data_IF_164550609463
#
_entry.id   IF_164550609463
#
_cell.length_a   1.000
_cell.length_b   1.000
_cell.length_c   1.000
_cell.angle_alpha   90.00
_cell.angle_beta   90.00
_cell.angle_gamma   90.00
#
_symmetry.space_group_name_H-M   'P 1'
#
loop_
_entity.id
_entity.type
_entity.pdbx_description
1 polymer ?
#
# COMPACT_ATOMS: atom_id res chain seq x y z
N UNK A 1 2.84 22.49 47.64
CA UNK A 1 2.04 21.22 47.79
C UNK A 1 0.10 21.59 47.60
N UNK A 2 -0.06 21.90 46.53
CA UNK A 2 -1.43 22.65 46.07
C UNK A 2 -1.42 23.09 45.21
N UNK A 3 -1.67 22.60 43.65
CA UNK A 3 -1.70 22.48 42.32
C UNK A 3 -1.03 21.60 41.28
N UNK A 4 -2.13 20.42 41.09
CA UNK A 4 -1.14 19.48 40.36
C UNK A 4 -2.64 18.72 39.87
N UNK A 5 -3.64 18.67 40.30
CA UNK A 5 -4.48 17.96 39.83
C UNK A 5 -5.91 18.83 38.98
N UNK A 6 -5.35 18.76 37.89
CA UNK A 6 -6.98 19.66 37.04
C UNK A 6 -8.14 18.83 37.16
N UNK A 7 -9.35 19.74 37.53
CA UNK A 7 -10.47 18.92 37.50
C UNK A 7 -10.58 18.55 35.92
N UNK A 8 -11.92 17.40 35.88
CA UNK A 8 -12.27 17.07 34.50
C UNK A 8 -12.99 18.46 34.39
N UNK A 9 -13.35 18.88 35.15
CA UNK A 9 -14.58 20.10 34.33
C UNK A 9 -13.89 21.23 33.93
N UNK A 10 -12.70 22.01 34.08
CA UNK A 10 -11.45 22.75 33.54
C UNK A 10 -10.79 21.75 32.44
N UNK A 11 -11.07 20.84 32.01
CA UNK A 11 -10.56 20.23 30.84
C UNK A 11 -11.68 20.49 29.62
N UNK A 12 -12.67 19.68 30.25
CA UNK A 12 -14.00 19.90 29.45
C UNK A 12 -14.24 21.87 28.79
N UNK A 13 -14.35 22.34 29.55
CA UNK A 13 -14.17 24.13 29.36
C UNK A 13 -13.47 24.49 28.46
N UNK A 14 -12.20 24.27 28.82
CA UNK A 14 -11.11 24.59 27.60
C UNK A 14 -10.75 23.68 26.56
N UNK A 15 -11.79 22.13 26.22
CA UNK A 15 -11.90 21.82 25.41
C UNK A 15 -13.07 22.74 24.40
N UNK A 16 -14.51 23.37 25.20
CA UNK A 16 -15.11 24.14 24.51
C UNK A 16 -14.99 25.11 23.86
N UNK A 17 -14.27 25.71 24.66
CA UNK A 17 -13.37 27.20 24.39
C UNK A 17 -12.67 27.26 23.00
N UNK A 18 -11.94 25.62 22.52
CA UNK A 18 -11.41 25.74 21.22
C UNK A 18 -12.15 26.50 20.12
N UNK A 19 -11.66 26.88 18.97
CA UNK A 19 -12.51 26.96 17.82
C UNK A 19 -13.41 26.18 17.21
N UNK A 20 -14.47 26.15 16.27
CA UNK A 20 -15.26 25.03 15.99
C UNK A 20 -15.07 24.29 14.82
N UNK A 21 -14.74 23.25 14.33
CA UNK A 21 -14.51 21.94 13.39
C UNK A 21 -15.86 22.40 12.52
N UNK A 22 -15.17 22.05 11.53
CA UNK A 22 -16.50 21.82 10.42
C UNK A 22 -18.02 22.32 10.45
N UNK A 23 -17.74 24.00 11.19
CA UNK A 23 -19.54 24.31 11.14
C UNK A 23 -20.21 23.83 11.91
N UNK A 24 -20.06 22.81 12.81
CA UNK A 24 -20.69 22.38 14.47
C UNK A 24 -20.09 23.10 15.54
N UNK A 25 -20.91 23.23 16.55
CA UNK A 25 -20.31 23.11 18.22
C UNK A 25 -19.35 22.64 17.97
N UNK A 26 -18.39 23.02 19.51
CA UNK A 26 -17.31 22.44 19.42
C UNK A 26 -17.36 21.22 20.38
N UNK A 27 -15.85 20.31 20.22
CA UNK A 27 -15.74 18.78 20.54
C UNK A 27 -16.18 18.31 21.58
N UNK A 28 -16.85 19.17 22.72
CA UNK A 28 -17.91 18.62 24.18
C UNK A 28 -18.40 16.68 23.29
N UNK A 29 -18.92 17.53 22.08
CA UNK A 29 -19.94 16.15 21.52
C UNK A 29 -19.20 14.97 20.70
N UNK A 30 -17.53 15.67 20.82
CA UNK A 30 -17.09 14.46 19.69
C UNK A 30 -16.07 13.64 21.27
N UNK A 31 -16.82 14.31 22.36
CA UNK A 31 -15.52 13.35 23.93
C UNK A 31 -16.15 12.34 23.81
N UNK A 32 -15.76 11.21 23.57
CA UNK A 32 -16.45 9.62 23.68
C UNK A 32 -15.66 9.02 25.11
N UNK A 33 -14.45 9.98 25.56
CA UNK A 33 -13.97 9.51 26.64
C UNK A 33 -12.66 10.33 27.56
N UNK A 34 -13.08 10.97 28.58
CA UNK A 34 -12.00 11.75 29.07
C UNK A 34 -11.83 11.51 30.78
N UNK A 35 -10.53 10.97 30.92
CA UNK A 35 -10.23 10.70 31.93
C UNK A 35 -9.31 11.47 32.51
N UNK A 36 -9.13 11.48 34.43
CA UNK A 36 -7.75 12.03 34.57
C UNK A 36 -7.45 11.70 35.82
N UNK A 37 -6.23 10.63 36.09
CA UNK A 37 -5.60 10.00 36.83
C UNK A 37 -4.23 10.11 37.49
N UNK A 38 -4.03 10.80 38.46
CA UNK A 38 -2.89 10.99 38.67
C UNK A 38 -2.38 12.38 37.96
N UNK A 39 -1.22 12.37 37.56
CA UNK A 39 -0.78 13.27 36.47
C UNK A 39 -1.35 12.91 35.42
N UNK A 40 -1.87 11.87 34.87
CA UNK A 40 -1.99 11.66 33.57
C UNK A 40 -3.38 12.11 32.98
N UNK A 41 -3.59 12.50 31.49
CA UNK A 41 -4.95 12.80 30.96
C UNK A 41 -5.20 12.09 30.15
N UNK A 42 -6.26 11.53 29.92
CA UNK A 42 -6.84 10.46 28.91
C UNK A 42 -7.80 10.72 28.27
N UNK A 43 -7.52 11.99 26.78
CA UNK A 43 -8.62 12.13 26.04
C UNK A 43 -8.93 11.02 25.22
N UNK A 44 -10.48 10.46 24.52
CA UNK A 44 -10.39 10.16 23.04
C UNK A 44 -11.75 10.77 22.20
N UNK A 45 -11.79 10.97 21.32
CA UNK A 45 -12.32 11.47 20.56
C UNK A 45 -13.17 10.75 19.64
N UNK A 46 -13.95 10.73 19.15
CA UNK A 46 -14.74 10.19 18.20
C UNK A 46 -14.84 11.12 17.26
N UNK A 47 -14.14 11.07 16.13
CA UNK A 47 -14.16 12.01 14.35
C UNK A 47 -14.57 11.30 13.34
N UNK A 48 -15.72 11.51 12.83
CA UNK A 48 -16.17 10.62 11.37
C UNK A 48 -15.32 10.99 10.53
N UNK A 49 -14.78 10.14 9.79
CA UNK A 49 -14.42 9.89 8.69
C UNK A 49 -13.88 10.58 8.37
N UNK A 50 -15.39 10.91 7.75
CA UNK A 50 -15.30 12.33 6.61
C UNK A 50 -14.79 13.91 6.60
N UNK A 51 -14.07 14.24 8.30
CA UNK A 51 -14.20 14.93 8.38
C UNK A 51 -12.65 15.13 9.35
N UNK A 52 -12.08 14.25 9.20
CA UNK A 52 -10.38 14.01 9.61
C UNK A 52 -9.44 14.65 9.56
N UNK A 53 -9.48 15.19 7.73
CA UNK A 53 -8.28 16.04 7.43
C UNK A 53 -8.56 17.21 7.91
N UNK A 54 -9.82 17.58 8.34
CA UNK A 54 -9.91 18.82 8.80
C UNK A 54 -9.69 18.99 10.26
N UNK A 55 -9.66 17.71 10.38
CA UNK A 55 -9.38 18.12 12.56
C UNK A 55 -7.76 17.54 12.65
N UNK A 56 -7.26 17.74 11.64
CA UNK A 56 -5.48 17.70 11.89
C UNK A 56 -5.04 19.10 12.75
N UNK A 57 -5.44 19.98 12.27
CA UNK A 57 -5.35 20.97 12.51
C UNK A 57 -5.94 21.96 14.13
N UNK A 58 -7.19 20.58 14.61
CA UNK A 58 -7.55 20.96 15.66
C UNK A 58 -7.19 19.90 17.02
N UNK A 59 -6.33 18.92 16.02
CA UNK A 59 -5.40 18.14 16.69
C UNK A 59 -4.22 18.55 17.77
N UNK A 60 -3.54 19.37 16.95
CA UNK A 60 -2.62 20.06 17.18
C UNK A 60 -3.05 20.86 18.51
N UNK A 61 -4.13 21.51 18.76
CA UNK A 61 -4.94 22.55 19.03
C UNK A 61 -5.14 22.27 21.04
N UNK A 62 -5.60 20.64 20.44
CA UNK A 62 -6.03 20.09 21.56
C UNK A 62 -4.47 19.32 22.46
N UNK A 63 -4.14 18.81 21.58
CA UNK A 63 -2.57 18.64 22.70
C UNK A 63 -2.08 19.76 22.72
N UNK A 64 -2.27 21.02 22.52
CA UNK A 64 -1.42 22.33 22.77
C UNK A 64 -1.82 22.73 24.21
N UNK A 65 -3.45 22.91 23.67
CA UNK A 65 -4.71 22.87 25.25
C UNK A 65 -4.46 22.04 26.34
N UNK A 66 -4.06 20.73 26.14
CA UNK A 66 -3.83 19.92 27.00
C UNK A 66 -2.58 19.94 27.68
N UNK A 67 -1.24 20.48 26.88
CA UNK A 67 -0.32 20.25 27.06
C UNK A 67 0.10 21.60 28.12
N UNK A 68 -0.73 22.54 27.68
CA UNK A 68 -0.58 23.97 28.70
C UNK A 68 -1.51 23.63 29.96
N UNK A 69 -2.55 22.94 29.76
CA UNK A 69 -3.17 22.60 31.26
C UNK A 69 -2.17 21.83 31.73
N UNK A 70 -1.27 20.89 31.43
CA UNK A 70 -1.10 19.78 31.95
C UNK A 70 0.61 19.91 31.71
N UNK A 71 1.15 20.50 32.06
CA UNK A 71 2.31 20.88 31.68
C UNK A 71 3.62 20.28 32.36
N UNK A 72 3.50 19.16 33.44
CA UNK A 72 4.43 18.76 33.83
C UNK A 72 3.46 17.04 34.28
N UNK A 73 2.81 16.78 33.57
CA UNK A 73 2.05 15.36 33.09
C UNK A 73 2.22 14.72 31.90
N UNK A 74 1.58 13.79 32.05
CA UNK A 74 0.97 12.92 30.72
C UNK A 74 0.15 12.88 30.23
N UNK A 75 0.32 13.17 28.72
CA UNK A 75 -1.49 13.81 28.29
C UNK A 75 -1.25 12.45 26.69
N UNK A 76 -2.50 11.70 27.08
CA UNK A 76 -2.71 10.45 26.01
C UNK A 76 -3.88 11.32 25.43
N UNK A 77 -3.80 11.72 23.48
CA UNK A 77 -4.87 12.36 23.19
C UNK A 77 -4.57 10.84 21.95
N UNK A 78 -6.70 9.78 22.02
CA UNK A 78 -6.50 9.28 20.95
C UNK A 78 -7.88 9.20 20.10
N UNK A 79 -7.70 8.87 18.99
CA UNK A 79 -8.98 8.93 18.40
C UNK A 79 -9.72 7.66 17.79
N UNK A 80 -10.89 7.50 18.44
CA UNK A 80 -11.68 6.96 17.24
C UNK A 80 -12.70 7.29 16.28
N UNK A 81 -12.92 6.38 15.72
CA UNK A 81 -13.90 6.36 14.58
C UNK A 81 -14.57 5.66 15.20
N UNK A 82 -15.97 5.78 14.87
CA UNK A 82 -16.66 4.11 14.85
C UNK A 82 -15.86 3.79 13.76
N UNK A 83 -15.23 2.13 14.39
CA UNK A 83 -15.06 0.78 13.53
C UNK A 83 -16.06 0.77 12.45
N UNK A 84 -15.26 0.96 10.88
CA UNK A 84 -16.21 0.50 9.50
C UNK A 84 -16.81 -1.34 10.47
N UNK A 85 -17.96 -1.76 10.61
CA UNK A 85 -18.59 -2.56 10.90
C UNK A 85 -18.19 -3.78 10.82
N UNK A 86 -16.88 -4.37 11.32
CA UNK A 86 -15.88 -5.26 10.75
C UNK A 86 -15.61 -5.48 9.01
N UNK A 87 -15.27 -6.86 9.05
CA UNK A 87 -15.07 -6.76 7.27
C UNK A 87 -16.29 -7.20 6.76
N UNK A 88 -16.58 -6.07 6.18
CA UNK A 88 -18.16 -6.19 5.57
C UNK A 88 -18.23 -7.85 4.98
N UNK A 89 -18.81 -9.17 5.33
CA UNK A 89 -18.81 -10.48 4.33
C UNK A 89 -19.89 -9.98 3.33
N UNK A 90 -18.77 -9.83 1.93
CA UNK A 90 -19.62 -9.87 0.17
C UNK A 90 -20.30 -10.93 0.01
N UNK A 91 -20.24 -12.40 0.79
CA UNK A 91 -19.86 -13.39 0.25
C UNK A 91 -19.04 -13.68 -0.86
N UNK A 92 -18.56 -12.83 -1.35
CA UNK A 92 -17.81 -13.54 -2.43
C UNK A 92 -16.12 -14.39 -1.89
N UNK A 93 -16.03 -15.04 -2.46
CA UNK A 93 -14.85 -16.05 -2.19
C UNK A 93 -13.39 -15.27 -2.72
N UNK A 94 -12.67 -14.92 -1.95
CA UNK A 94 -11.27 -14.40 -2.45
C UNK A 94 -10.49 -15.24 -2.00
N UNK A 95 -10.54 -16.30 -2.77
CA UNK A 95 -9.66 -17.32 -2.96
C UNK A 95 -7.83 -17.32 -3.05
N UNK A 96 -7.74 -15.86 -2.86
CA UNK A 96 -6.29 -15.13 -2.87
C UNK A 96 -6.03 -14.14 -1.60
N UNK A 97 -6.70 -13.96 -0.75
CA UNK A 97 -6.98 -13.37 0.36
C UNK A 97 -6.22 -12.13 -0.46
N UNK A 98 -6.87 -11.24 -0.68
CA UNK A 98 -6.07 -9.67 -1.38
C UNK A 98 -6.67 -8.75 -0.83
N UNK A 99 -7.67 -8.68 -0.38
CA UNK A 99 -8.38 -7.65 0.93
C UNK A 99 -7.73 -7.82 2.51
N UNK A 100 -6.68 -8.52 2.36
CA UNK A 100 -6.52 -8.96 3.97
C UNK A 100 -4.59 -9.06 3.61
N UNK A 101 -4.32 -9.80 4.71
CA UNK A 101 -2.51 -10.17 4.96
C UNK A 101 -2.55 -11.64 4.62
N UNK A 102 -1.16 -11.54 4.44
CA UNK A 102 -0.78 -13.74 4.29
C UNK A 102 0.18 -14.13 5.62
N UNK A 103 0.36 -12.87 6.67
CA UNK A 103 1.21 -13.20 7.82
C UNK A 103 0.78 -14.36 8.59
N UNK A 104 -0.35 -15.04 8.34
CA UNK A 104 -1.02 -15.97 9.18
C UNK A 104 -0.19 -17.32 8.47
N UNK A 105 0.00 -17.55 7.62
CA UNK A 105 1.25 -18.56 6.96
C UNK A 105 2.72 -18.09 7.62
N UNK A 106 2.63 -17.38 7.53
CA UNK A 106 4.72 -16.56 8.02
C UNK A 106 4.59 -16.60 9.40
N UNK A 107 4.02 -17.42 10.30
CA UNK A 107 3.93 -17.15 11.60
C UNK A 107 5.60 -17.63 12.53
N UNK A 108 6.69 -18.49 11.29
CA UNK A 108 8.13 -18.42 12.29
C UNK A 108 8.61 -16.41 12.04
N UNK A 109 8.41 -15.87 10.89
CA UNK A 109 9.00 -14.87 11.09
C UNK A 109 8.16 -13.66 12.22
N UNK A 110 7.00 -13.81 11.71
CA UNK A 110 5.90 -13.29 12.70
C UNK A 110 6.63 -13.28 14.21
N UNK A 111 6.71 -14.32 14.80
CA UNK A 111 6.94 -14.91 16.17
C UNK A 111 8.83 -14.44 16.10
N UNK A 112 9.57 -14.45 15.26
CA UNK A 112 10.80 -13.81 15.72
C UNK A 112 10.72 -12.83 15.82
N UNK A 113 9.82 -12.04 15.16
CA UNK A 113 9.66 -10.33 15.09
C UNK A 113 9.47 -9.65 16.80
N UNK A 114 8.45 -10.67 17.15
CA UNK A 114 7.81 -10.47 18.42
C UNK A 114 8.74 -11.02 19.48
N UNK A 115 9.99 -11.69 19.25
CA UNK A 115 11.13 -11.86 20.12
C UNK A 115 11.93 -10.58 20.03
N UNK A 116 11.56 -9.63 19.04
CA UNK A 116 12.75 -8.89 18.96
C UNK A 116 14.50 -9.23 17.85
N UNK A 117 13.62 -10.37 17.32
CA UNK A 117 15.01 -11.01 16.63
C UNK A 117 14.82 -9.82 15.52
N UNK A 118 16.40 -9.91 14.89
CA UNK A 118 16.72 -8.95 13.59
C UNK A 118 16.18 -9.74 12.17
N UNK A 119 15.08 -9.89 11.63
CA UNK A 119 14.05 -10.65 10.88
C UNK A 119 14.25 -9.93 9.16
N UNK A 120 14.87 -10.50 8.62
CA UNK A 120 15.27 -10.65 6.70
C UNK A 120 13.51 -9.94 6.62
N UNK A 121 13.36 -9.64 5.49
CA UNK A 121 11.82 -9.46 5.37
C UNK A 121 10.92 -10.25 4.63
N UNK A 122 9.67 -10.61 4.50
CA UNK A 122 9.31 -11.47 3.56
C UNK A 122 8.86 -11.49 2.39
N UNK A 123 8.64 -10.31 1.94
CA UNK A 123 8.78 -9.76 0.22
C UNK A 123 9.56 -8.77 -0.14
N UNK A 124 9.50 -8.22 -1.28
CA UNK A 124 10.14 -7.23 -2.35
C UNK A 124 9.46 -6.66 -2.47
N UNK A 125 9.12 -5.44 -3.27
CA UNK A 125 8.51 -4.91 -3.90
C UNK A 125 9.51 -4.17 -5.48
N UNK A 126 9.90 -4.49 -6.45
CA UNK A 126 11.23 -4.37 -7.22
C UNK A 126 10.92 -3.39 -8.08
N UNK A 127 11.67 -2.73 -8.49
CA UNK A 127 11.87 -2.05 -9.60
C UNK A 127 12.72 -2.46 -10.30
N UNK A 128 12.55 -3.00 -11.80
CA UNK A 128 14.16 -2.95 -12.29
C UNK A 128 14.49 -1.86 -13.18
N UNK A 129 13.21 -1.41 -13.66
CA UNK A 129 13.55 -0.18 -14.62
C UNK A 129 12.86 1.13 -14.04
N UNK A 130 13.46 2.67 -13.98
CA UNK A 130 13.01 3.67 -13.32
C UNK A 130 11.80 4.25 -14.49
N UNK A 131 12.13 3.85 -15.33
CA UNK A 131 10.68 4.72 -16.82
C UNK A 131 9.82 4.07 -17.07
N UNK A 132 8.52 4.64 -17.53
CA UNK A 132 7.62 4.06 -18.18
C UNK A 132 6.66 5.04 -19.25
N UNK A 133 6.52 3.99 -20.40
CA UNK A 133 5.89 4.14 -20.82
C UNK A 133 4.56 4.31 -21.42
N UNK A 134 3.92 5.06 -19.70
CA UNK A 134 2.29 5.73 -19.74
C UNK A 134 2.51 7.30 -18.61
N UNK A 135 1.67 7.96 -19.05
CA UNK A 135 1.33 8.73 -18.46
C UNK A 135 0.60 9.03 -17.47
N UNK A 136 0.21 7.96 -16.36
CA UNK A 136 -0.80 7.92 -15.75
C UNK A 136 -1.00 8.97 -14.79
N UNK A 137 -2.47 9.67 -14.69
CA UNK A 137 -2.95 11.13 -14.12
C UNK A 137 -2.92 10.17 -12.66
N UNK A 138 -2.90 9.49 -12.09
CA UNK A 138 -2.95 8.71 -10.67
C UNK A 138 -1.42 8.39 -10.06
N UNK A 139 -0.58 8.53 -11.51
CA UNK A 139 0.78 7.23 -11.17
C UNK A 139 1.89 8.14 -9.53
N UNK A 140 1.62 6.67 -8.96
CA UNK A 140 2.30 7.45 -7.41
C UNK A 140 4.00 7.21 -7.87
N UNK A 141 4.21 6.64 -9.10
CA UNK A 141 5.65 6.78 -9.45
C UNK A 141 5.92 8.19 -9.82
N UNK A 142 5.46 8.96 -10.21
CA UNK A 142 5.60 10.36 -10.48
C UNK A 142 6.05 10.89 -9.23
N UNK A 143 5.74 10.58 -8.23
CA UNK A 143 5.64 11.66 -6.83
C UNK A 143 6.68 10.82 -5.98
N UNK A 144 7.48 9.35 -6.74
CA UNK A 144 8.69 8.40 -6.65
C UNK A 144 9.44 9.28 -6.85
N UNK A 145 9.63 10.16 -7.70
CA UNK A 145 10.40 10.84 -8.50
C UNK A 145 11.06 9.77 -9.70
N UNK A 146 10.44 8.79 -10.24
CA UNK A 146 10.57 8.35 -11.39
C UNK A 146 11.34 8.97 -12.81
N UNK A 147 11.71 8.13 -14.00
CA UNK A 147 12.75 9.20 -14.74
C UNK A 147 11.74 8.77 -15.89
N UNK A 148 11.83 9.53 -16.96
CA UNK A 148 10.98 9.43 -17.74
C UNK A 148 9.60 8.88 -18.23
N UNK A 149 8.67 9.85 -18.32
CA UNK A 149 7.08 10.13 -18.33
C UNK A 149 6.36 9.30 -19.68
N UNK A 150 5.82 8.89 -19.87
CA UNK A 150 4.94 8.98 -21.27
C UNK A 150 5.81 8.48 -21.98
N UNK A 151 5.69 8.51 -23.29
CA UNK A 151 6.98 7.85 -24.67
C UNK A 151 8.21 8.32 -24.72
N UNK A 152 8.49 8.97 -23.40
CA UNK A 152 9.88 9.63 -23.77
C UNK A 152 11.12 8.91 -22.65
N UNK A 153 11.68 8.21 -23.35
CA UNK A 153 12.79 7.49 -22.73
C UNK A 153 13.67 7.78 -22.11
N UNK A 154 14.30 9.70 -22.25
CA UNK A 154 14.87 10.09 -21.67
C UNK A 154 15.40 10.14 -20.04
N UNK A 155 16.55 9.20 -19.86
CA UNK A 155 16.77 9.73 -18.10
C UNK A 155 16.54 8.35 -17.24
N UNK A 156 15.54 7.38 -18.20
CA UNK A 156 15.15 5.73 -17.68
C UNK A 156 16.22 5.29 -17.43
N UNK A 157 16.73 4.24 -16.17
CA UNK A 157 17.93 3.60 -15.62
C UNK A 157 16.90 2.39 -16.08
N UNK A 158 18.01 1.07 -16.08
CA UNK A 158 17.73 -0.10 -16.25
C UNK A 158 19.01 -0.84 -15.15
N UNK A 159 18.30 -1.31 -13.87
CA UNK A 159 18.80 -2.03 -12.69
C UNK A 159 19.98 -3.13 -13.95
N UNK A 160 21.41 -3.14 -14.11
CA UNK A 160 22.23 -4.38 -14.05
C UNK A 160 21.63 -5.59 -14.18
N UNK A 161 21.23 -6.71 -15.34
CA UNK A 161 21.01 -8.00 -15.15
C UNK A 161 21.63 -8.59 -14.30
N UNK A 162 23.04 -8.54 -13.98
CA UNK A 162 23.59 -9.05 -13.10
C UNK A 162 23.47 -8.70 -11.94
N UNK A 163 22.97 -7.57 -11.50
CA UNK A 163 22.90 -7.25 -10.10
C UNK A 163 21.11 -7.51 -9.87
N UNK A 164 20.18 -7.95 -10.91
CA UNK A 164 19.22 -8.16 -10.40
C UNK A 164 19.22 -9.75 -10.41
N UNK A 165 20.18 -10.74 -11.00
CA UNK A 165 20.06 -11.77 -10.99
C UNK A 165 20.76 -11.80 -9.01
N UNK A 166 22.03 -11.62 -8.83
CA UNK A 166 22.36 -11.65 -7.56
C UNK A 166 21.34 -11.26 -6.67
N UNK A 167 20.49 -10.08 -6.49
CA UNK A 167 19.72 -9.71 -5.67
C UNK A 167 18.84 -10.55 -5.38
N UNK A 168 18.25 -11.55 -6.73
CA UNK A 168 17.18 -12.59 -6.53
C UNK A 168 17.75 -14.05 -5.47
N UNK A 169 19.39 -14.21 -5.87
CA UNK A 169 19.76 -15.41 -5.09
C UNK A 169 19.70 -15.34 -3.62
N UNK A 170 20.59 -13.81 -3.52
CA UNK A 170 20.81 -13.51 -2.14
C UNK A 170 19.70 -13.32 -1.42
N UNK A 171 18.85 -12.76 -1.70
CA UNK A 171 16.87 -12.52 -1.38
C UNK A 171 16.50 -13.73 -0.88
N UNK A 172 16.72 -14.52 -1.59
CA UNK A 172 16.45 -16.01 -1.32
C UNK A 172 17.05 -16.70 -0.56
N UNK A 173 18.37 -16.48 -0.53
CA UNK A 173 19.02 -16.76 0.72
C UNK A 173 19.07 -16.08 2.07
N UNK A 174 18.58 -15.26 2.52
CA UNK A 174 18.17 -14.88 3.08
C UNK A 174 16.75 -14.81 4.11
N UNK A 175 16.59 -15.53 2.96
CA UNK A 175 14.91 -16.08 3.41
C UNK A 175 13.84 -15.17 3.18
N UNK A 176 14.09 -14.15 2.72
CA UNK A 176 12.94 -13.75 1.33
C UNK A 176 12.07 -14.59 0.54
N UNK A 177 10.98 -14.66 0.54
CA UNK A 177 9.76 -15.57 0.39
C UNK A 177 9.92 -15.56 -1.48
N UNK A 178 9.23 -13.90 -1.59
CA UNK A 178 8.77 -13.58 -3.01
C UNK A 178 9.27 -12.10 -3.08
N UNK A 179 9.50 -11.83 -4.97
CA UNK A 179 9.85 -10.62 -5.08
C UNK A 179 8.46 -10.04 -6.44
N UNK A 180 8.11 -9.09 -5.92
CA UNK A 180 6.91 -8.52 -6.86
C UNK A 180 8.06 -7.05 -7.60
N UNK A 181 8.01 -7.95 -8.96
CA UNK A 181 8.69 -6.50 -10.18
C UNK A 181 7.69 -5.96 -10.19
N UNK A 182 7.85 -4.80 -9.25
CA UNK A 182 6.70 -3.67 -9.35
C UNK A 182 7.79 -2.63 -8.93
N UNK A 183 6.99 -0.99 -9.18
CA UNK A 183 7.83 -0.18 -8.70
C UNK A 183 7.24 1.48 -9.09
N UNK A 184 8.32 2.36 -9.28
CA UNK A 184 8.57 3.50 -9.95
C UNK A 184 7.98 3.40 -11.44
N UNK A 185 8.60 2.26 -12.27
CA UNK A 185 8.69 2.79 -13.24
C UNK A 185 8.14 1.19 -14.41
N UNK A 186 8.00 0.52 -15.59
CA UNK A 186 7.53 -0.02 -16.04
C UNK A 186 8.88 -1.28 -16.55
N UNK A 187 8.28 -2.40 -15.84
CA UNK A 187 9.54 -3.39 -15.79
C UNK A 187 9.65 -4.32 -17.40
N UNK A 188 8.41 -4.33 -18.08
CA UNK A 188 8.54 -5.07 -19.29
C UNK A 188 9.62 -3.95 -20.56
N UNK A 189 9.87 -2.71 -19.83
CA UNK A 189 10.86 -1.81 -20.59
C UNK A 189 12.30 -2.26 -20.28
N UNK A 190 12.57 -3.27 -19.07
CA UNK A 190 13.78 -3.77 -18.86
C UNK A 190 14.44 -5.01 -19.94
N UNK A 191 15.68 -4.63 -20.67
CA UNK A 191 15.69 -5.49 -22.26
C UNK A 191 15.84 -7.24 -21.55
N UNK A 192 16.20 -7.39 -20.52
CA UNK A 192 16.45 -9.03 -20.05
C UNK A 192 15.36 -9.18 -19.27
N UNK A 193 14.03 -8.47 -18.96
CA UNK A 193 12.65 -9.09 -18.71
C UNK A 193 12.56 -10.63 -18.30
N UNK A 194 12.43 -11.50 -19.53
CA UNK A 194 12.36 -12.45 -19.64
C UNK A 194 13.33 -13.61 -19.29
N UNK A 195 14.53 -13.25 -19.53
CA UNK A 195 15.71 -14.02 -18.91
C UNK A 195 15.60 -14.17 -17.45
N UNK A 196 15.64 -12.89 -16.48
CA UNK A 196 15.44 -12.86 -15.51
C UNK A 196 14.15 -13.79 -14.73
N UNK A 197 13.16 -13.41 -15.51
CA UNK A 197 11.57 -14.47 -15.01
C UNK A 197 12.72 -16.04 -15.51
N UNK A 198 12.72 -16.39 -16.32
CA UNK A 198 13.58 -17.92 -16.33
C UNK A 198 14.67 -18.28 -15.14
N UNK A 199 15.28 -17.13 -14.97
CA UNK A 199 16.83 -17.53 -13.89
C UNK A 199 15.52 -17.32 -12.29
N UNK A 200 14.42 -16.62 -12.44
CA UNK A 200 13.98 -16.93 -10.97
C UNK A 200 13.48 -18.27 -10.83
N UNK A 201 12.66 -18.88 -11.96
CA UNK A 201 12.53 -19.60 -11.87
C UNK A 201 13.18 -21.16 -11.91
N UNK A 202 14.43 -20.72 -12.54
CA UNK A 202 15.16 -21.52 -12.20
C UNK A 202 16.19 -22.04 -11.08
N UNK A 203 16.26 -20.71 -10.02
CA UNK A 203 16.22 -20.79 -8.59
C UNK A 203 14.77 -21.15 -7.68
N UNK A 204 14.05 -21.30 -7.79
CA UNK A 204 12.69 -21.51 -7.62
C UNK A 204 12.52 -20.37 -6.57
N UNK A 205 12.31 -19.20 -7.24
CA UNK A 205 12.10 -17.75 -6.48
C UNK A 205 10.55 -17.17 -7.20
N UNK A 206 9.69 -17.40 -6.19
CA UNK A 206 8.63 -16.54 -5.99
C UNK A 206 8.39 -14.93 -7.13
N UNK A 207 8.47 -15.20 -7.95
CA UNK A 207 8.02 -13.85 -8.63
C UNK A 207 7.17 -13.50 -9.16
N UNK A 208 6.38 -12.21 -9.32
CA UNK A 208 5.61 -11.68 -9.92
C UNK A 208 5.39 -10.27 -10.59
N UNK A 209 4.59 -10.19 -11.57
CA UNK A 209 4.84 -9.03 -12.40
C UNK A 209 3.30 -8.04 -12.20
N UNK A 210 3.59 -6.58 -12.35
CA UNK A 210 2.51 -5.87 -12.47
C UNK A 210 3.15 -5.22 -13.46
N UNK A 211 2.73 -4.82 -14.56
CA UNK A 211 2.65 -4.16 -15.57
C UNK A 211 1.44 -3.27 -16.61
N UNK A 212 2.02 -2.31 -17.14
CA UNK A 212 0.71 -1.80 -17.62
C UNK A 212 0.28 -2.33 -19.01
N UNK A 213 1.46 -3.40 -19.10
CA UNK A 213 0.19 -4.82 -20.27
C UNK A 213 0.84 -4.47 -21.81
N UNK A 214 1.57 -2.90 -22.24
CA UNK A 214 1.87 -2.75 -23.28
C UNK A 214 3.06 -3.93 -24.24
N UNK A 215 3.71 -3.67 -23.87
CA UNK A 215 5.07 -4.58 -24.04
C UNK A 215 5.11 -6.01 -23.10
N UNK A 216 4.25 -6.56 -24.12
CA UNK A 216 4.22 -8.33 -23.69
C UNK A 216 4.92 -9.33 -25.28
N UNK A 217 6.29 -9.50 -25.24
CA UNK A 217 6.60 -10.09 -26.09
C UNK A 217 5.85 -11.66 -26.05
N UNK A 218 5.19 -11.82 -27.79
CA UNK A 218 4.50 -12.87 -27.51
C UNK A 218 4.92 -14.32 -27.59
N UNK A 219 6.66 -13.74 -28.19
CA UNK A 219 7.33 -15.71 -28.23
C UNK A 219 8.03 -15.86 -27.13
N UNK A 220 8.25 -14.85 -26.17
CA UNK A 220 8.40 -15.69 -24.73
C UNK A 220 7.50 -15.43 -23.66
N UNK A 221 6.13 -15.54 -24.00
CA UNK A 221 4.28 -15.72 -23.26
C UNK A 221 5.15 -17.18 -22.32
N UNK A 222 5.94 -18.20 -22.55
CA UNK A 222 5.72 -19.34 -21.66
C UNK A 222 6.60 -18.86 -20.46
N UNK A 223 8.34 -18.33 -20.88
CA UNK A 223 8.64 -17.75 -19.96
C UNK A 223 8.44 -17.05 -18.85
N UNK A 224 7.51 -15.66 -19.39
CA UNK A 224 6.68 -15.28 -18.64
C UNK A 224 5.69 -15.73 -17.51
N UNK A 225 4.84 -16.87 -18.37
CA UNK A 225 4.17 -17.36 -17.18
C UNK A 225 4.11 -18.73 -16.98
N UNK A 226 5.00 -18.91 -16.87
CA UNK A 226 6.36 -20.40 -15.88
C UNK A 226 7.06 -19.57 -14.92
N UNK A 227 7.44 -18.09 -15.37
CA UNK A 227 8.47 -17.43 -14.50
C UNK A 227 7.88 -16.78 -13.23
N UNK A 228 6.23 -16.74 -13.40
CA UNK A 228 5.55 -15.87 -12.64
C UNK A 228 4.43 -16.17 -12.02
N UNK A 229 4.27 -16.43 -10.64
CA UNK A 229 3.19 -16.91 -10.10
C UNK A 229 2.22 -16.05 -10.30
N UNK A 230 2.03 -14.55 -10.39
CA UNK A 230 1.15 -13.94 -11.05
C UNK A 230 1.55 -12.86 -11.85
N UNK A 231 0.91 -12.75 -12.83
CA UNK A 231 1.10 -11.44 -13.95
C UNK A 231 -0.23 -10.17 -13.75
N UNK A 232 -0.11 -9.46 -13.18
CA UNK A 232 -1.35 -7.63 -13.12
C UNK A 232 -1.08 -6.50 -14.48
N UNK A 233 -2.36 -7.06 -14.60
CA UNK A 233 -1.72 -5.46 -15.75
C UNK A 233 -3.15 -4.35 -15.21
N UNK A 234 -1.89 -3.59 -14.98
CA UNK A 234 -2.67 -2.28 -14.55
C UNK A 234 -3.58 -1.36 -15.86
N UNK A 235 -4.89 -1.45 -15.75
CA UNK A 235 -5.75 -0.89 -16.85
C UNK A 235 -6.59 0.01 -16.67
N UNK A 236 -7.44 -0.37 -15.74
CA UNK A 236 -7.99 1.11 -14.76
C UNK A 236 -8.68 2.00 -15.64
N UNK A 237 -9.40 1.27 -16.99
CA UNK A 237 -10.28 2.11 -17.92
C UNK A 237 -10.96 0.61 -18.77
N UNK A 238 -11.85 0.87 -19.14
CA UNK A 238 -12.32 -0.17 -19.60
C UNK A 238 -12.92 0.42 -21.10
N UNK A 239 -12.38 1.16 -21.84
CA UNK A 239 -12.92 2.03 -23.08
C UNK A 239 -11.56 2.68 -23.83
N UNK A 240 -11.37 2.50 -24.80
CA UNK A 240 -10.09 3.66 -25.30
C UNK A 240 -10.55 5.02 -25.01
N UNK A 241 -11.31 5.70 -25.16
CA UNK A 241 -11.49 6.89 -24.45
C UNK A 241 -10.86 7.66 -23.10
N UNK A 242 -11.69 6.01 -22.38
CA UNK A 242 -11.16 6.23 -20.56
C UNK A 242 -10.00 6.02 -20.53
N UNK A 243 -9.22 4.42 -21.41
CA UNK A 243 -7.76 4.39 -21.52
C UNK A 243 -7.17 5.81 -21.92
N UNK A 244 -7.36 6.42 -22.70
CA UNK A 244 -6.45 7.47 -23.43
C UNK A 244 -6.59 8.82 -22.48
N UNK A 245 -8.24 8.69 -21.68
CA UNK A 245 -7.72 10.02 -20.35
C UNK A 245 -7.20 9.60 -19.43
N UNK A 246 -6.89 8.30 -18.78
CA UNK A 246 -6.14 7.85 -17.65
C UNK A 246 -4.73 8.14 -17.66
N UNK A 247 -4.45 7.56 -18.84
CA UNK A 247 -2.72 7.04 -19.02
C UNK A 247 -2.13 7.90 -19.80
N UNK A 248 -2.85 8.10 -20.85
CA UNK A 248 -2.36 9.50 -21.57
C UNK A 248 -1.88 9.01 -22.70
N UNK A 249 -2.38 7.63 -23.28
CA UNK A 249 -1.42 6.80 -24.31
C UNK A 249 -2.74 5.97 -25.14
N UNK A 250 -2.17 6.00 -26.76
CA UNK A 250 -3.53 5.37 -27.56
C UNK A 250 -3.13 4.12 -27.42
N UNK A 251 -3.59 3.35 -26.28
CA UNK A 251 -2.69 1.68 -26.28
C UNK A 251 -3.86 0.72 -25.88
N UNK A 252 -4.54 1.18 -25.51
CA UNK A 252 -6.12 -0.04 -24.99
C UNK A 252 -6.38 -1.43 -25.98
N UNK A 253 -6.51 -1.22 -27.00
CA UNK A 253 -6.46 -2.51 -27.99
C UNK A 253 -5.38 -3.00 -28.42
N UNK A 254 -4.17 -2.26 -27.90
CA UNK A 254 -3.12 -3.40 -27.91
C UNK A 254 -2.86 -4.35 -26.27
N UNK A 255 -3.11 -3.35 -25.14
CA UNK A 255 -2.69 -4.22 -23.85
C UNK A 255 -4.07 -5.43 -24.47
N UNK A 256 -5.39 -5.23 -24.88
CA UNK A 256 -6.29 -6.59 -25.06
C UNK A 256 -5.86 -7.30 -25.07
N UNK A 257 -4.72 -6.80 -26.53
CA UNK A 257 -4.40 -8.23 -27.15
C UNK A 257 -3.09 -8.77 -26.38
N UNK A 258 -2.52 -8.12 -26.03
CA UNK A 258 -1.76 -8.86 -24.94
C UNK A 258 -2.34 -9.92 -23.77
N UNK A 259 -3.45 -9.24 -23.32
CA UNK A 259 -4.04 -10.35 -22.47
C UNK A 259 -4.37 -11.31 -22.65
N UNK A 260 -5.61 -11.51 -24.00
CA UNK A 260 -6.43 -12.55 -24.65
C UNK A 260 -4.84 -13.37 -25.15
N UNK A 261 -3.57 -12.97 -25.47
CA UNK A 261 -2.45 -13.99 -26.09
C UNK A 261 -2.26 -14.39 -24.61
N UNK A 262 -2.38 -13.74 -23.53
CA UNK A 262 -1.60 -14.44 -22.40
C UNK A 262 -2.50 -15.59 -21.78
N UNK A 263 -3.84 -15.60 -21.82
CA UNK A 263 -5.13 -16.39 -21.09
C UNK A 263 -4.90 -17.28 -22.28
N UNK A 264 -5.27 -16.85 -23.75
CA UNK A 264 -5.10 -18.52 -24.49
C UNK A 264 -4.03 -19.19 -24.23
N UNK A 265 -2.52 -18.81 -24.35
CA UNK A 265 -1.42 -19.25 -23.95
C UNK A 265 -1.36 -19.96 -22.66
N UNK A 266 -2.06 -19.47 -21.41
CA UNK A 266 -1.79 -20.14 -20.05
C UNK A 266 -2.99 -21.25 -20.31
N UNK A 267 -4.08 -21.19 -21.23
CA UNK A 267 -4.76 -22.51 -21.19
C UNK A 267 -4.56 -23.14 -21.87
N UNK A 268 -3.94 -23.14 -23.30
CA UNK A 268 -3.30 -23.97 -23.94
C UNK A 268 -2.54 -24.84 -23.51
N UNK A 269 -1.36 -24.35 -22.71
CA UNK A 269 -0.56 -25.17 -21.87
C UNK A 269 -0.38 -25.34 -21.03
N UNK A 270 -1.49 -24.81 -20.19
CA UNK A 270 -2.01 -25.46 -18.29
C UNK A 270 -0.91 -25.11 -17.67
N UNK A 271 -0.74 -23.81 -17.97
CA UNK A 271 0.13 -22.73 -16.99
C UNK A 271 -0.54 -22.36 -15.48
N UNK A 272 -0.34 -22.42 -14.95
CA UNK A 272 -0.66 -22.18 -13.64
C UNK A 272 -0.47 -20.40 -12.98
N UNK A 273 0.41 -19.44 -13.45
CA UNK A 273 0.36 -18.13 -13.53
C UNK A 273 -1.19 -17.42 -13.15
N UNK A 274 -1.37 -17.05 -12.12
CA UNK A 274 -2.88 -15.89 -12.41
C UNK A 274 -2.53 -14.97 -12.89
N UNK A 275 -3.46 -14.81 -13.85
CA UNK A 275 -3.49 -13.45 -14.72
C UNK A 275 -4.93 -12.52 -14.01
N UNK A 276 -4.31 -10.98 -13.92
CA UNK A 276 -5.46 -10.17 -13.02
C UNK A 276 -5.25 -8.90 -13.76
N UNK A 277 -6.47 -8.21 -13.30
CA UNK A 277 -6.31 -6.95 -14.14
C UNK A 277 -6.76 -6.11 -12.75
N UNK A 278 -6.19 -5.05 -12.73
CA UNK A 278 -6.28 -3.53 -11.81
C UNK A 278 -6.67 -2.21 -12.22
N UNK A 279 -7.40 -1.69 -11.20
CA UNK A 279 -8.14 -0.90 -11.18
C UNK A 279 -7.66 0.13 -10.08
N UNK A 280 -7.15 1.32 -10.63
CA UNK A 280 -6.76 2.23 -9.58
C UNK A 280 -7.86 3.40 -9.48
N UNK A 281 -8.92 3.26 -8.64
CA UNK A 281 -9.90 4.44 -8.75
C UNK A 281 -9.58 5.55 -8.89
N UNK A 282 -10.04 6.23 -9.50
CA UNK A 282 -10.23 8.13 -9.60
C UNK A 282 -11.34 8.36 -10.04
N UNK A 283 -11.52 9.97 -9.72
CA UNK A 283 -12.79 10.74 -10.19
C UNK A 283 -13.33 10.39 -12.01
N UNK A 284 -12.17 10.43 -12.50
CA UNK A 284 -11.99 10.04 -14.06
C UNK A 284 -12.29 8.99 -14.55
N UNK A 285 -12.62 8.03 -13.95
CA UNK A 285 -12.71 6.39 -13.99
C UNK A 285 -13.89 5.58 -13.40
N UNK A 286 -14.89 6.52 -12.24
CA UNK A 286 -15.70 5.33 -11.75
C UNK A 286 -16.58 4.95 -12.52
N UNK A 287 -17.22 5.40 -13.88
CA UNK A 287 -17.86 4.70 -14.53
C UNK A 287 -17.50 3.74 -15.16
N UNK A 288 -15.82 3.50 -15.29
CA UNK A 288 -15.42 2.16 -15.41
C UNK A 288 -15.24 1.10 -14.81
N UNK A 289 -15.59 1.33 -13.08
CA UNK A 289 -15.35 0.22 -12.10
C UNK A 289 -16.33 -1.30 -13.00
N UNK A 290 -17.62 -0.78 -12.97
CA UNK A 290 -18.78 -2.08 -13.45
C UNK A 290 -18.47 -2.52 -15.07
N UNK A 291 -17.93 -1.85 -16.11
CA UNK A 291 -17.75 -2.05 -17.13
C UNK A 291 -16.32 -2.75 -17.25
N UNK A 292 -15.35 -2.57 -16.46
CA UNK A 292 -13.92 -2.99 -16.34
C UNK A 292 -13.95 -4.46 -15.85
N UNK A 293 -15.03 -4.93 -14.50
CA UNK A 293 -15.54 -5.94 -13.93
C UNK A 293 -16.25 -7.23 -15.26
N UNK A 294 -17.12 -6.81 -16.20
CA UNK A 294 -17.13 -7.39 -17.11
C UNK A 294 -16.48 -7.51 -17.84
N UNK A 295 -15.20 -6.54 -18.45
CA UNK A 295 -14.64 -6.89 -19.70
C UNK A 295 -13.23 -8.19 -18.97
N UNK A 296 -12.97 -8.08 -17.68
CA UNK A 296 -12.19 -9.00 -16.97
C UNK A 296 -12.62 -10.18 -16.93
N UNK A 297 -14.35 -10.48 -16.89
CA UNK A 297 -14.84 -11.43 -16.79
C UNK A 297 -14.76 -11.99 -18.76
N UNK A 298 -14.87 -11.41 -19.28
CA UNK A 298 -14.90 -11.46 -20.59
C UNK A 298 -13.74 -11.84 -21.34
N UNK A 299 -12.47 -11.05 -21.35
CA UNK A 299 -10.92 -11.42 -21.38
C UNK A 299 -10.60 -13.09 -21.00
N UNK A 300 -11.40 -13.45 -19.62
CA UNK A 300 -10.62 -14.80 -19.06
C UNK A 300 -9.61 -15.21 -18.29
N UNK A 301 -9.66 -13.72 -17.69
CA UNK A 301 -8.87 -13.28 -16.33
C UNK A 301 -8.93 -13.72 -15.24
N UNK A 302 -8.10 -14.24 -14.58
CA UNK A 302 -8.54 -14.97 -13.01
C UNK A 302 -9.16 -14.07 -12.27
N UNK A 303 -8.87 -12.72 -12.17
CA UNK A 303 -9.26 -11.98 -11.19
C UNK A 303 -9.29 -9.99 -11.41
N UNK A 304 -10.16 -9.11 -11.18
CA UNK A 304 -10.11 -7.55 -11.10
C UNK A 304 -9.67 -7.40 -10.28
N UNK A 305 -9.11 -6.46 -9.11
CA UNK A 305 -8.50 -5.69 -8.19
C UNK A 305 -8.83 -4.16 -8.62
N UNK A 306 -10.27 -4.38 -8.02
CA UNK A 306 -10.74 -2.62 -8.17
C UNK A 306 -10.34 -1.75 -6.33
N UNK A 307 -9.09 -0.48 -6.34
CA UNK A 307 -8.19 -0.43 -5.05
C UNK A 307 -8.29 1.22 -5.54
N UNK A 308 -8.44 1.86 -3.99
CA UNK A 308 -8.04 3.50 -4.04
C UNK A 308 -7.17 4.08 -4.52
N UNK A 309 -6.83 5.06 -5.18
CA UNK A 309 -5.85 5.66 -5.15
C UNK A 309 -4.90 6.36 -3.98
N UNK A 310 -3.49 5.63 -3.75
CA UNK A 310 -2.63 5.67 -2.84
C UNK A 310 -2.46 7.64 -3.30
N UNK A 311 -2.51 8.74 -2.15
CA UNK A 311 -2.15 9.92 -2.25
C UNK A 311 -0.62 10.50 -1.45
N UNK A 312 -0.31 11.49 -1.49
CA UNK A 312 0.29 11.85 -0.45
C UNK A 312 -0.53 12.84 0.69
N UNK A 313 -0.01 12.84 1.80
CA UNK A 313 -0.45 13.45 2.74
C UNK A 313 -1.27 14.54 2.18
N UNK A 314 -0.94 15.83 2.01
CA UNK A 314 -1.01 17.05 1.04
C UNK A 314 -1.85 16.80 -0.07
N UNK A 315 -2.22 15.81 -0.41
CA UNK A 315 -3.28 15.55 -1.80
C UNK A 315 -2.74 16.02 -3.05
N UNK A 316 -1.51 15.68 -3.81
CA UNK A 316 -1.11 15.89 -4.53
C UNK A 316 -1.62 14.93 -6.20
N UNK A 317 -2.19 13.80 -5.69
CA UNK A 317 -3.15 13.10 -6.74
C UNK A 317 -4.29 13.19 -6.87
N UNK A 318 -5.10 14.43 -6.15
CA UNK A 318 -6.18 14.42 -5.64
C UNK A 318 -7.32 13.25 -6.00
N UNK A 319 -6.72 12.23 -4.74
CA UNK A 319 -7.41 11.02 -5.03
C UNK A 319 -8.66 10.75 -4.10
N UNK A 320 -9.62 10.59 -4.41
CA UNK A 320 -11.05 10.60 -3.96
C UNK A 320 -10.99 9.97 -2.91
N UNK A 321 -10.58 10.27 -1.61
CA UNK A 321 -10.76 9.33 -0.35
C UNK A 321 -12.11 9.22 0.41
N UNK A 322 -12.74 10.61 0.50
CA UNK A 322 -13.61 10.90 1.13
C UNK A 322 -14.85 10.36 0.35
N UNK A 323 -14.89 10.26 -0.98
CA UNK A 323 -15.94 10.11 -1.83
C UNK A 323 -15.73 8.46 -2.10
N UNK A 324 -14.97 7.76 -1.61
CA UNK A 324 -14.69 6.04 -2.29
C UNK A 324 -16.29 5.62 -1.48
N UNK A 325 -16.76 5.98 -0.63
CA UNK A 325 -18.10 5.24 0.09
C UNK A 325 -19.55 5.66 -0.54
N UNK A 326 -19.27 6.85 -1.44
CA UNK A 326 -20.29 7.63 -2.20
C UNK A 326 -20.68 6.24 -3.60
N UNK A 327 -19.45 5.59 -3.66
CA UNK A 327 -19.25 4.56 -4.89
C UNK A 327 -19.94 3.13 -4.27
N UNK A 328 -20.31 2.98 -3.04
CA UNK A 328 -20.46 1.60 -2.84
C UNK A 328 -21.29 0.77 -3.41
N UNK A 329 -22.39 1.15 -3.93
CA UNK A 329 -23.45 0.41 -4.99
C UNK A 329 -22.68 -0.05 -5.95
N UNK A 330 -21.90 0.96 -6.78
CA UNK A 330 -21.12 0.64 -7.98
C UNK A 330 -20.59 -0.75 -7.63
N UNK A 331 -19.54 -0.23 -6.48
CA UNK A 331 -18.51 -1.52 -6.23
C UNK A 331 -18.97 -2.90 -5.84
N UNK A 332 -19.94 -2.84 -5.39
CA UNK A 332 -21.03 -3.96 -5.13
C UNK A 332 -21.71 -4.53 -5.99
N UNK A 333 -22.08 -3.77 -7.02
CA UNK A 333 -22.64 -4.25 -8.64
C UNK A 333 -21.12 -4.86 -9.52
N UNK A 334 -19.94 -4.35 -9.29
CA UNK A 334 -18.84 -4.69 -10.20
C UNK A 334 -18.45 -6.26 -9.34
N UNK A 335 -18.40 -6.59 -8.26
CA UNK A 335 -18.06 -7.25 -6.91
C UNK A 335 -19.32 -8.75 -7.50
N UNK A 336 -20.45 -8.44 -8.02
CA UNK A 336 -21.19 -9.40 -8.37
C UNK A 336 -20.73 -10.12 -9.64
N UNK A 337 -19.83 -9.49 -10.16
CA UNK A 337 -19.31 -9.87 -11.10
C UNK A 337 -18.48 -11.30 -11.62
N UNK A 338 -18.07 -11.49 -10.48
CA UNK A 338 -17.37 -12.69 -9.64
C UNK A 338 -18.27 -14.18 -9.86
N UNK A 339 -17.32 -14.97 -10.17
CA UNK A 339 -17.72 -16.23 -10.83
C UNK A 339 -17.04 -17.60 -9.61
N UNK A 340 -16.95 -18.39 -9.79
CA UNK A 340 -15.95 -19.84 -9.58
C UNK A 340 -14.71 -19.62 -10.31
N UNK A 341 -14.60 -19.11 -11.72
CA UNK A 341 -13.22 -18.73 -12.15
C UNK A 341 -12.74 -18.02 -12.46
N UNK A 342 -13.54 -16.47 -11.81
CA UNK A 342 -13.02 -15.09 -11.82
C UNK A 342 -13.45 -14.43 -10.70
N UNK A 343 -12.43 -13.91 -10.29
CA UNK A 343 -12.88 -12.87 -8.55
C UNK A 343 -12.77 -11.50 -8.88
N UNK A 344 -13.95 -10.79 -9.14
CA UNK A 344 -13.96 -9.26 -8.50
C UNK A 344 -13.18 -8.73 -7.35
N UNK A 345 -12.01 -8.41 -6.75
CA UNK A 345 -11.53 -8.44 -5.34
C UNK A 345 -11.44 -7.01 -5.35
N UNK A 346 -12.44 -5.90 -4.68
CA UNK A 346 -12.61 -5.06 -3.67
C UNK A 346 -11.65 -4.87 -2.72
N UNK A 347 -11.26 -2.98 -2.72
CA UNK A 347 -10.33 -3.50 -1.65
C UNK A 347 -10.94 -2.55 -0.54
N UNK A 348 -11.96 -2.83 -0.13
CA UNK A 348 -13.18 -2.33 0.82
C UNK A 348 -12.73 -1.62 2.44
N UNK A 349 -11.83 -2.44 2.87
CA UNK A 349 -10.43 -1.76 4.59
C UNK A 349 -10.04 -0.20 3.56
N UNK A 350 -9.37 -0.81 2.49
CA UNK A 350 -8.64 0.50 1.98
C UNK A 350 -9.61 1.72 1.38
N UNK A 351 -10.82 1.47 0.39
CA UNK A 351 -11.73 2.18 0.47
C UNK A 351 -11.92 2.50 1.34
N UNK A 352 -12.44 2.08 2.62
CA UNK A 352 -13.55 2.95 3.76
C UNK A 352 -12.83 3.33 4.97
N UNK A 353 -11.18 3.42 5.04
CA UNK A 353 -10.45 4.08 5.87
C UNK A 353 -10.61 5.64 5.35
N UNK A 354 -10.82 6.26 4.38
CA UNK A 354 -10.51 7.51 3.92
C UNK A 354 -9.19 8.33 3.86
N UNK A 355 -7.93 6.97 3.40
CA UNK A 355 -6.85 7.24 3.64
C UNK A 355 -6.08 7.07 5.18
N UNK A 356 -6.81 7.11 5.96
CA UNK A 356 -6.67 7.14 7.42
C UNK A 356 -6.13 5.68 8.20
N UNK A 357 -5.06 5.84 8.60
CA UNK A 357 -4.41 4.56 9.59
C UNK A 357 -4.52 4.24 11.45
N UNK A 358 -4.82 3.27 11.54
CA UNK A 358 -5.54 3.12 12.64
C UNK A 358 -4.75 2.39 13.58
N UNK A 359 -3.14 3.03 13.17
CA UNK A 359 -1.82 2.18 13.85
C UNK A 359 -1.14 3.57 14.08
N UNK A 360 -0.52 3.46 14.76
CA UNK A 360 0.54 4.67 15.13
C UNK A 360 2.19 4.23 14.46
N UNK A 361 2.34 3.14 14.67
CA UNK A 361 4.05 2.37 13.89
C UNK A 361 3.52 1.64 13.06
N UNK A 362 4.77 1.94 12.11
CA UNK A 362 4.95 1.06 10.92
C UNK A 362 5.92 -0.03 11.69
N UNK A 363 5.25 -1.57 11.49
CA UNK A 363 6.27 -2.22 11.60
C UNK A 363 6.41 -3.06 10.12
N UNK A 364 5.85 -2.84 9.35
CA UNK A 364 5.41 -3.97 7.80
C UNK A 364 6.73 -3.23 7.34
N UNK A 365 7.32 -2.36 7.03
CA UNK A 365 8.49 -2.29 6.51
C UNK A 365 9.49 -2.99 7.02
N UNK A 366 9.73 -4.54 8.01
CA UNK A 366 10.77 -4.69 8.47
C UNK A 366 10.31 -6.43 7.84
N UNK A 367 9.00 -6.54 7.10
CA UNK A 367 8.33 -7.82 6.76
C UNK A 367 8.13 -7.24 5.14
N UNK A 368 7.78 -5.94 4.16
CA UNK A 368 7.97 -5.87 2.91
C UNK A 368 8.94 -4.56 2.71
N UNK A 369 9.64 -4.73 1.91
CA UNK A 369 11.16 -3.60 1.49
C UNK A 369 10.70 -2.83 -0.17
N UNK A 370 10.96 -1.97 -0.15
CA UNK A 370 11.21 -1.35 -1.73
C UNK A 370 12.23 -0.88 -2.09
N UNK A 371 12.65 -1.41 -3.22
CA UNK A 371 13.76 -1.35 -4.02
C UNK A 371 13.38 -0.93 -5.34
N UNK A 372 13.88 0.85 -5.93
CA UNK A 372 13.86 1.10 -6.60
C UNK A 372 14.64 0.45 -8.41
N UNK A 373 14.00 1.05 -9.24
CA UNK A 373 14.80 1.10 -10.60
C UNK A 373 15.99 0.88 -10.87
N UNK A 374 16.66 2.03 -10.18
CA UNK A 374 17.79 1.88 -10.33
C UNK A 374 19.02 1.14 -8.85
N UNK A 375 18.09 0.39 -8.11
CA UNK A 375 18.55 -0.24 -7.15
C UNK A 375 18.76 0.45 -5.80
N UNK A 376 18.43 1.47 -5.56
CA UNK A 376 18.23 1.76 -4.18
C UNK A 376 17.30 1.52 -2.91
N UNK A 377 17.77 0.95 -2.29
CA UNK A 377 17.04 -0.22 -1.13
C UNK A 377 16.28 0.86 0.00
N UNK A 378 15.00 0.62 -0.10
CA UNK A 378 14.19 1.49 1.15
C UNK A 378 13.47 0.52 2.31
N UNK A 379 13.05 1.38 3.21
CA UNK A 379 11.73 0.97 3.71
C UNK A 379 10.22 0.43 3.27
N UNK A 380 10.06 1.40 1.95
CA UNK A 380 8.91 1.58 0.82
C UNK A 380 8.89 2.32 0.21
N UNK A 381 8.36 1.96 -1.07
CA UNK A 381 8.63 3.35 -1.99
C UNK A 381 8.54 4.48 -2.30
N UNK A 382 7.11 4.63 -1.03
CA UNK A 382 7.56 6.42 -0.35
C UNK A 382 8.48 7.17 -0.47
N UNK A 383 9.46 6.13 0.01
CA UNK A 383 10.96 7.10 0.38
C UNK A 383 11.92 7.20 -0.69
N UNK A 384 11.47 7.02 -1.92
CA UNK A 384 11.89 6.79 -2.84
C UNK A 384 12.92 8.24 -3.43
N UNK A 385 12.21 8.85 -3.20
CA UNK A 385 12.47 10.73 -3.33
C UNK A 385 12.30 11.66 -2.30
N UNK A 386 10.73 11.28 -1.73
CA UNK A 386 10.68 12.16 -0.64
C UNK A 386 11.95 11.65 0.81
N UNK A 387 12.37 12.50 1.11
CA UNK A 387 13.38 12.49 2.22
C UNK A 387 13.89 11.40 1.86
N UNK A 388 14.87 11.02 1.11
CA UNK A 388 15.87 9.83 0.22
C UNK A 388 16.88 9.74 1.08
N UNK A 389 17.68 10.80 1.59
CA UNK A 389 18.69 10.79 2.27
C UNK A 389 18.62 10.20 3.72
N UNK A 390 17.32 10.32 4.00
CA UNK A 390 17.08 9.72 5.37
C UNK A 390 16.90 8.45 6.05
N UNK A 391 16.19 7.93 4.43
CA UNK A 391 16.07 6.72 4.79
C UNK A 391 16.46 5.23 3.39
N UNK A 392 17.60 5.65 2.71
CA UNK A 392 18.07 5.00 2.06
C UNK A 392 18.98 4.11 3.06
N UNK A 393 18.73 2.76 2.33
CA UNK A 393 19.29 1.84 3.21
C UNK A 393 20.49 0.96 2.75
N UNK A 394 20.48 1.48 1.35
CA UNK A 394 21.30 0.71 0.41
C UNK A 394 21.48 0.49 -0.72
N UNK A 395 22.14 0.37 -1.86
CA UNK A 395 21.84 -0.04 -3.26
C UNK A 395 22.62 -1.32 -4.12
N UNK A 396 21.68 -1.93 -4.43
CA UNK A 396 22.33 -3.62 -4.85
C UNK A 396 22.86 -3.39 -5.87
N UNK A 397 23.43 -2.48 -6.65
CA UNK A 397 24.13 -2.37 -7.90
C UNK A 397 25.97 -2.46 -7.02
N UNK A 398 25.63 -1.43 -5.84
CA UNK A 398 26.82 -1.54 -5.68
C UNK A 398 27.05 -2.32 -4.51
N UNK A 399 26.25 -2.90 -3.36
CA UNK A 399 26.58 -4.47 -2.44
C UNK A 399 25.28 -5.43 -2.77
N UNK A 400 26.25 -6.41 -1.80
CA UNK A 400 24.99 -7.70 -2.28
C UNK A 400 23.63 -7.02 -1.27
N UNK A 401 22.74 -7.75 -1.28
CA UNK A 401 21.57 -7.72 -0.60
C UNK A 401 21.51 -8.20 0.63
N UNK A 402 22.53 -8.94 0.98
CA UNK A 402 22.66 -9.58 2.29
C UNK A 402 23.40 -8.49 3.26
N UNK A 403 24.67 -8.07 3.12
CA UNK A 403 25.19 -7.20 3.43
C UNK A 403 24.34 -5.68 3.64
N UNK A 404 23.56 -5.27 2.87
CA UNK A 404 22.49 -4.30 2.87
C UNK A 404 21.63 -4.95 4.52
N UNK A 405 20.55 -5.85 4.46
CA UNK A 405 19.70 -6.53 5.05
C UNK A 405 20.58 -6.57 6.84
N UNK A 406 21.64 -7.02 6.56
CA UNK A 406 22.60 -7.17 7.74
C UNK A 406 23.24 -5.78 8.48
N UNK A 407 23.20 -4.68 7.45
CA UNK A 407 24.05 -3.64 8.01
C UNK A 407 23.47 -3.01 9.06
N UNK A 408 24.05 -1.65 9.80
CA UNK A 408 23.37 -1.11 10.86
C UNK A 408 22.60 -0.01 10.59
N UNK A 409 23.07 0.45 8.94
CA UNK A 409 22.04 1.81 8.58
C UNK A 409 20.93 0.82 8.11
N UNK A 410 20.59 0.00 7.79
CA UNK A 410 18.94 -0.56 7.24
C UNK A 410 18.52 -0.96 9.03
N UNK A 411 18.99 -1.19 9.89
CA UNK A 411 18.41 -1.31 11.33
C UNK A 411 18.46 0.44 11.59
N UNK A 412 18.81 1.30 11.33
CA UNK A 412 18.76 2.26 12.15
C UNK A 412 17.78 3.08 10.95
N UNK A 413 17.54 2.71 10.07
CA UNK A 413 16.91 3.23 8.77
C UNK A 413 15.20 2.70 9.19
N UNK A 414 14.73 1.39 9.84
CA UNK A 414 14.02 0.57 10.54
C UNK A 414 13.53 1.38 11.93
N UNK A 415 14.39 1.51 12.78
CA UNK A 415 13.96 2.41 14.12
C UNK A 415 13.29 3.94 13.80
N UNK A 416 14.48 4.38 12.80
CA UNK A 416 13.33 6.03 12.37
C UNK A 416 12.51 5.79 11.73
N UNK A 417 11.85 4.29 11.25
CA UNK A 417 10.61 4.31 10.56
C UNK A 417 9.48 4.37 11.78
N UNK A 418 10.09 3.74 12.63
CA UNK A 418 8.96 3.50 14.09
C UNK A 418 8.55 5.21 14.65
N UNK A 419 9.30 5.86 14.24
CA UNK A 419 8.98 7.71 14.79
C UNK A 419 7.87 8.35 13.86
N UNK A 420 8.16 8.02 12.73
CA UNK A 420 7.34 8.42 11.70
C UNK A 420 5.71 8.70 12.00
N UNK A 421 5.43 9.74 11.57
CA UNK A 421 3.56 10.11 11.77
C UNK A 421 3.53 9.30 10.58
N UNK A 422 3.00 8.24 10.95
CA UNK A 422 1.88 7.20 9.56
C UNK A 422 0.92 8.38 8.64
N UNK A 423 0.00 8.95 9.78
CA UNK A 423 -1.06 9.66 8.75
C UNK A 423 -0.75 10.97 8.73
N UNK A 424 0.77 11.67 8.95
CA UNK A 424 0.91 12.49 8.12
C UNK A 424 2.25 12.68 7.09
N UNK A 425 2.87 12.18 7.68
CA UNK A 425 4.56 11.55 6.53
C UNK A 425 4.20 10.76 5.72
N UNK A 426 3.38 9.94 5.85
CA UNK A 426 3.02 8.11 4.57
C UNK A 426 1.95 8.73 3.44
N UNK A 427 2.41 8.19 2.55
CA UNK A 427 0.77 8.12 1.45
C UNK A 427 -0.08 7.68 2.31
N UNK A 428 -1.22 7.95 2.10
CA UNK A 428 -2.65 7.60 2.14
C UNK A 428 -2.66 5.70 1.43
N UNK A 429 -3.64 4.26 1.92
CA UNK A 429 -3.68 3.76 1.81
C UNK A 429 -2.15 2.47 1.23
N UNK A 430 -1.23 2.97 1.69
CA UNK A 430 -0.20 2.67 2.02
C UNK A 430 0.42 0.81 1.73
N UNK A 431 1.23 0.49 0.86
CA UNK A 431 1.54 -0.89 0.74
C UNK A 431 1.15 -1.72 1.94
N UNK A 432 2.10 -1.09 3.09
CA UNK A 432 2.11 -2.10 4.08
C UNK A 432 0.94 -1.73 5.29
N UNK A 433 -0.39 -0.88 4.89
CA UNK A 433 -1.73 -0.84 5.65
C UNK A 433 -2.10 -2.26 6.40
N UNK A 434 -2.57 -3.47 5.40
CA UNK A 434 -2.78 -4.67 5.59
C UNK A 434 -2.05 -5.28 7.04
N UNK A 435 -0.90 -5.57 6.39
CA UNK A 435 0.24 -5.86 7.68
C UNK A 435 0.32 -5.66 8.69
N UNK A 436 0.38 -4.22 8.57
CA UNK A 436 0.33 -3.24 10.23
C UNK A 436 -0.60 -3.19 10.60
N UNK A 437 -2.20 -3.29 10.18
CA UNK A 437 -3.18 -3.27 10.81
C UNK A 437 -3.31 -4.84 12.33
N UNK A 438 -2.50 -6.01 11.32
CA UNK A 438 -2.67 -6.92 12.02
C UNK A 438 -1.17 -7.42 13.13
N UNK A 439 -0.18 -6.24 12.24
CA UNK A 439 1.38 -6.36 13.34
C UNK A 439 1.03 -5.68 14.84
N UNK A 440 0.64 -4.08 14.20
CA UNK A 440 0.09 -3.44 15.51
C UNK A 440 -1.32 -3.93 16.45
N UNK A 441 -1.93 -4.80 16.20
CA UNK A 441 -2.75 -5.57 16.99
C UNK A 441 -1.94 -6.17 17.62
N UNK A 442 -1.43 -7.23 17.61
CA UNK A 442 -0.62 -8.45 18.21
C UNK A 442 0.90 -7.88 18.86
N UNK A 443 1.43 -6.19 18.57
CA UNK A 443 2.29 -5.28 19.67
C UNK A 443 1.59 -5.05 20.56
N UNK A 444 0.39 -4.58 20.50
CA UNK A 444 -0.32 -4.06 21.93
C UNK A 444 -0.66 -5.70 22.72
N UNK A 445 -0.11 -6.05 23.30
CA UNK A 445 -0.41 -6.50 24.25
C UNK A 445 -1.50 -6.60 25.59
N UNK A 446 -3.17 -6.93 25.59
CA UNK A 446 -3.46 -6.28 26.75
C UNK A 446 -3.64 -6.86 28.26
N UNK A 447 -4.30 -5.97 28.83
CA UNK A 447 -4.54 -6.46 30.05
C UNK A 447 -5.11 -8.56 30.17
N UNK A 448 -5.12 -9.56 30.84
CA UNK A 448 -5.67 -10.63 30.92
C UNK A 448 -5.71 -11.28 29.60
N UNK A 449 -4.78 -11.03 28.87
CA UNK A 449 -4.45 -11.93 27.73
C UNK A 449 -4.73 -13.54 27.96
N UNK A 450 -4.78 -13.89 29.34
CA UNK A 450 -4.86 -16.02 29.24
C UNK A 450 -6.94 -16.02 28.70
N UNK A 451 -7.41 -14.73 29.30
CA UNK A 451 -8.71 -14.96 29.72
C UNK A 451 -9.29 -15.14 27.96
N UNK A 452 -9.46 -16.27 26.78
CA UNK A 452 -9.93 -16.33 25.53
C UNK A 452 -10.94 -16.60 25.35
#
# INVERSE_FOLDING_TARGET
>A
MSDMLLRKEQIERALTDLPPVAGESFARDLVKHLSVRGTTITLVLDVPVDQRRRFDGVRAQVEQTLQALNPAGSNVVSFTADRPDGPVSTGVHDKFNMDGHKLMWHLDRVSAWQKGERIAPLHLDMGISSGCNMACNYCYGVIQGRSGYGTDRKGKTNMPREAVMRTFREAKEVGVRSIALIGEGENTLHPDLYDLLDYGREIDLDLSLATNGIRIDHDRLDSLLTGLTWCRINISAATEESFQRIHNVPQFHRVLKNVEAMVARKQSHGHQCTIGLQMVVTRDNVDDIVPLARLGRELGVDYLVVKACSDTYDGRLDAPQSEYRSMESTLREAESYSTDSYTVSIKWQKLNNAGWKDYDVCYGTQFILGVSGDGRVFPCGHWFDNRADEFLMGNVVEQSFREIVESERYWQVQEKIRRVNVNHDCESNCRQHYINNFLWGIAQTPPHRNFV
#
